data_IF_871332371088
#
_entry.id   IF_871332371088
#
_cell.length_a   1.000
_cell.length_b   1.000
_cell.length_c   1.000
_cell.angle_alpha   90.00
_cell.angle_beta   90.00
_cell.angle_gamma   90.00
#
_symmetry.space_group_name_H-M   'P 1'
#
loop_
_entity.id
_entity.type
_entity.pdbx_description
1 polymer ?
#
# COMPACT_ATOMS: atom_id res chain seq x y z
N UNK A 1 -58.99 4.17 -10.87
CA UNK A 1 -57.55 3.78 -11.25
C UNK A 1 -56.33 4.19 -9.71
N UNK A 2 -56.23 2.88 -9.67
CA UNK A 2 -55.61 2.61 -8.14
C UNK A 2 -53.77 3.15 -8.42
N UNK A 3 -53.84 4.50 -8.01
CA UNK A 3 -52.56 5.02 -8.20
C UNK A 3 -51.49 4.47 -7.13
N UNK A 4 -51.08 3.26 -7.87
CA UNK A 4 -49.38 3.00 -7.31
C UNK A 4 -48.54 3.44 -6.66
N UNK A 5 -48.69 4.41 -5.09
CA UNK A 5 -47.90 4.92 -4.93
C UNK A 5 -46.17 4.40 -4.91
N UNK A 6 -45.09 4.74 -5.49
CA UNK A 6 -44.10 4.19 -5.47
C UNK A 6 -43.23 4.16 -4.12
N UNK A 7 -43.80 4.96 -3.38
CA UNK A 7 -42.84 4.85 -1.90
C UNK A 7 -43.44 3.85 -1.11
N UNK A 8 -44.83 2.84 -1.66
CA UNK A 8 -44.83 1.42 -1.23
C UNK A 8 -44.46 0.70 -1.23
N UNK A 9 -43.61 0.04 -2.47
CA UNK A 9 -43.02 -0.11 -2.59
C UNK A 9 -41.24 -0.59 -2.02
N UNK A 10 -40.98 0.93 -1.26
CA UNK A 10 -39.81 1.02 -0.76
C UNK A 10 -39.91 0.80 1.03
N UNK A 11 -40.95 -0.17 1.49
CA UNK A 11 -41.28 -0.48 2.74
C UNK A 11 -41.43 0.36 3.61
N UNK A 12 -42.19 1.60 3.11
CA UNK A 12 -42.89 2.54 4.37
C UNK A 12 -44.55 2.70 4.53
N UNK A 13 -44.76 2.55 5.64
CA UNK A 13 -46.14 1.96 6.05
C UNK A 13 -47.14 3.40 5.50
N UNK A 14 -48.01 2.46 4.72
CA UNK A 14 -49.48 3.19 4.20
C UNK A 14 -50.63 2.67 4.64
N UNK A 15 -51.34 3.27 5.96
CA UNK A 15 -52.23 3.09 6.26
C UNK A 15 -53.53 2.89 5.31
N UNK A 16 -53.61 3.60 3.80
CA UNK A 16 -54.76 3.19 2.88
C UNK A 16 -54.54 2.45 2.10
N UNK A 17 -53.35 1.43 2.05
CA UNK A 17 -53.29 0.38 1.16
C UNK A 17 -53.79 -0.82 2.23
N UNK A 18 -54.57 -1.38 2.14
CA UNK A 18 -54.81 -2.78 2.90
C UNK A 18 -53.91 -4.14 2.46
N UNK A 19 -53.06 -3.70 1.80
CA UNK A 19 -51.94 -4.49 1.34
C UNK A 19 -50.24 -4.15 1.50
N UNK A 20 -50.58 -2.80 2.33
CA UNK A 20 -49.29 -2.75 2.77
C UNK A 20 -48.36 -3.49 3.73
N UNK A 21 -47.10 -4.28 2.73
CA UNK A 21 -46.28 -5.29 3.55
C UNK A 21 -45.80 -4.80 4.88
N UNK A 22 -45.75 -3.21 5.49
CA UNK A 22 -45.80 -3.00 6.66
C UNK A 22 -47.09 -2.38 6.97
N UNK A 23 -47.17 -3.35 8.46
CA UNK A 23 -48.48 -2.93 9.49
C UNK A 23 -48.61 -2.04 10.52
N UNK A 24 -47.43 -1.60 10.97
CA UNK A 24 -47.37 -0.81 11.83
C UNK A 24 -46.56 0.58 11.47
N UNK A 25 -46.93 1.56 12.19
CA UNK A 25 -45.84 2.95 12.01
C UNK A 25 -44.61 3.03 12.16
N UNK A 26 -43.81 3.54 11.47
CA UNK A 26 -42.56 3.58 12.34
C UNK A 26 -42.34 3.93 13.46
N UNK A 27 -41.67 3.55 14.29
CA UNK A 27 -41.35 3.12 15.72
C UNK A 27 -39.69 3.86 15.77
N UNK A 28 -39.03 5.05 16.36
CA UNK A 28 -37.85 5.48 16.35
C UNK A 28 -36.76 5.16 17.35
N UNK A 29 -38.03 3.74 18.32
CA UNK A 29 -37.23 3.25 19.69
C UNK A 29 -37.12 1.68 19.19
N UNK A 30 -37.36 1.23 17.78
CA UNK A 30 -36.88 0.06 17.23
C UNK A 30 -35.36 -0.60 18.28
N UNK A 31 -35.04 -1.47 18.33
CA UNK A 31 -34.24 -2.20 19.29
C UNK A 31 -33.18 -2.75 17.85
N UNK A 32 -33.62 -2.54 16.65
CA UNK A 32 -32.43 -2.51 15.54
C UNK A 32 -32.61 -1.68 14.81
N UNK A 33 -31.22 -1.02 14.38
CA UNK A 33 -31.32 -0.10 12.95
C UNK A 33 -32.34 -0.59 11.97
N UNK A 34 -32.97 0.13 11.37
CA UNK A 34 -34.00 -0.25 9.54
C UNK A 34 -32.79 -0.94 8.70
N UNK A 35 -32.59 -2.51 8.53
CA UNK A 35 -32.03 -2.83 7.57
C UNK A 35 -32.28 -2.95 6.25
N UNK A 36 -33.43 -2.40 6.02
CA UNK A 36 -34.17 -2.16 4.35
C UNK A 36 -33.36 -0.97 3.96
N UNK A 37 -32.14 -1.00 3.04
CA UNK A 37 -31.54 -0.55 2.41
C UNK A 37 -29.96 0.32 2.46
N UNK A 38 -29.86 -0.69 3.24
CA UNK A 38 -28.47 -0.63 4.22
C UNK A 38 -27.40 -1.89 3.41
N UNK A 39 -26.77 -1.16 2.13
CA UNK A 39 -25.58 -2.26 1.60
C UNK A 39 -24.94 -3.04 2.69
N UNK A 40 -24.58 -3.80 2.13
CA UNK A 40 -23.74 -4.68 2.88
C UNK A 40 -22.34 -3.95 3.37
N UNK A 41 -22.00 -3.66 4.59
CA UNK A 41 -20.96 -3.15 5.25
C UNK A 41 -19.90 -3.86 4.30
N UNK A 42 -19.11 -3.70 3.39
CA UNK A 42 -17.68 -4.28 3.26
C UNK A 42 -17.01 -4.67 4.56
N UNK A 43 -17.25 -6.10 4.83
CA UNK A 43 -16.45 -6.15 5.80
C UNK A 43 -14.98 -6.24 5.08
N UNK A 44 -14.07 -5.08 5.34
CA UNK A 44 -13.03 -4.97 4.86
C UNK A 44 -11.99 -6.84 5.19
N UNK A 45 -11.98 -7.49 4.28
CA UNK A 45 -10.97 -8.67 4.46
C UNK A 45 -9.28 -8.21 4.84
N UNK A 46 -9.13 -7.98 5.94
CA UNK A 46 -7.59 -7.82 6.30
C UNK A 46 -7.02 -7.67 4.99
N UNK A 47 -5.69 -6.88 4.58
CA UNK A 47 -5.14 -7.13 3.09
C UNK A 47 -4.20 -8.47 3.51
N UNK A 48 -4.20 -9.53 2.87
CA UNK A 48 -3.46 -10.26 3.05
C UNK A 48 -2.17 -9.46 3.64
N UNK A 49 -1.33 -9.83 4.70
CA UNK A 49 0.40 -9.18 4.33
C UNK A 49 1.04 -9.93 3.95
N UNK A 50 2.21 -9.89 3.19
CA UNK A 50 2.99 -10.37 2.84
C UNK A 50 5.11 -10.40 4.04
N UNK A 51 5.40 -10.70 4.19
CA UNK A 51 6.70 -10.14 5.00
C UNK A 51 7.70 -10.86 4.35
N UNK A 52 8.55 -9.63 4.34
CA UNK A 52 9.80 -9.92 3.44
C UNK A 52 11.12 -9.78 4.15
N UNK A 53 12.12 -10.19 4.73
CA UNK A 53 13.01 -10.17 5.67
C UNK A 53 14.45 -9.97 4.76
N UNK A 54 15.16 -8.93 5.71
CA UNK A 54 16.53 -8.22 5.29
C UNK A 54 17.57 -8.14 6.02
N UNK A 55 18.40 -9.37 6.08
CA UNK A 55 19.56 -9.65 6.78
C UNK A 55 20.54 -9.06 6.78
N UNK A 56 20.99 -7.91 5.97
CA UNK A 56 21.41 -7.05 5.73
C UNK A 56 20.62 -5.84 4.67
N UNK A 57 21.07 -4.66 4.57
CA UNK A 57 20.78 -3.55 3.61
C UNK A 57 21.62 -3.88 2.18
N UNK A 58 23.18 -4.24 2.18
CA UNK A 58 23.96 -3.85 1.08
C UNK A 58 24.07 -5.44 0.17
N UNK A 59 24.25 -6.34 1.52
CA UNK A 59 24.57 -7.70 0.60
C UNK A 59 23.77 -8.64 1.40
N UNK A 60 22.53 -9.03 0.62
CA UNK A 60 21.70 -10.16 1.41
C UNK A 60 20.71 -10.66 0.68
N UNK A 61 20.64 -11.77 0.98
CA UNK A 61 18.89 -12.27 0.03
C UNK A 61 17.64 -12.14 0.51
N UNK A 62 16.49 -11.63 0.35
CA UNK A 62 15.75 -11.28 0.45
C UNK A 62 14.56 -12.20 0.37
N UNK A 63 14.28 -12.50 1.66
CA UNK A 63 13.45 -14.03 1.53
C UNK A 63 11.95 -13.77 2.31
N UNK A 64 11.34 -14.53 1.81
CA UNK A 64 9.69 -14.19 1.98
C UNK A 64 9.11 -15.38 2.90
N UNK A 65 7.94 -15.53 2.90
CA UNK A 65 6.56 -16.40 3.07
C UNK A 65 7.30 -18.07 2.86
N UNK A 66 7.82 -18.73 3.47
CA UNK A 66 7.84 -20.06 4.04
C UNK A 66 9.96 -19.96 3.48
N UNK A 67 10.71 -18.88 3.48
CA UNK A 67 12.08 -19.10 3.45
C UNK A 67 12.99 -18.83 1.65
N UNK A 68 11.59 -18.69 1.12
CA UNK A 68 12.63 -18.77 -0.06
C UNK A 68 12.65 -17.35 -0.43
N UNK A 69 13.87 -17.41 -1.21
CA UNK A 69 14.46 -16.20 -1.75
C UNK A 69 13.72 -15.11 -3.11
N UNK A 70 13.35 -14.55 -2.71
CA UNK A 70 12.79 -13.53 -4.13
C UNK A 70 13.61 -12.35 -4.75
N UNK A 71 14.74 -11.98 -4.31
CA UNK A 71 15.72 -11.04 -4.64
C UNK A 71 17.29 -11.21 -3.64
N UNK A 72 18.11 -11.26 -5.07
CA UNK A 72 19.79 -10.69 -4.19
C UNK A 72 19.80 -9.35 -4.10
N UNK A 73 21.08 -8.68 -3.39
CA UNK A 73 20.94 -7.58 -2.81
C UNK A 73 22.61 -7.75 -3.17
N UNK A 74 23.18 -7.29 -4.26
CA UNK A 74 24.68 -7.01 -3.98
C UNK A 74 25.12 -5.67 -4.42
N UNK A 75 26.12 -5.18 -3.11
CA UNK A 75 26.74 -3.74 -3.18
C UNK A 75 28.15 -4.17 -3.45
N UNK A 76 28.29 -3.22 -4.53
CA UNK A 76 29.82 -3.20 -4.73
C UNK A 76 30.51 -1.62 -3.95
N UNK A 77 31.95 -0.97 -3.98
CA UNK A 77 31.77 0.56 -3.52
C UNK A 77 30.81 1.39 -3.72
N UNK A 78 30.61 1.35 -5.43
CA UNK A 78 30.51 2.37 -6.12
C UNK A 78 28.50 2.19 -6.64
N UNK A 79 27.91 1.32 -6.18
CA UNK A 79 26.60 0.27 -7.06
C UNK A 79 26.01 -0.55 -6.41
N UNK A 80 25.08 -0.59 -6.15
CA UNK A 80 24.09 -1.73 -5.29
C UNK A 80 23.02 -2.67 -6.84
N UNK A 81 23.50 -3.63 -7.14
CA UNK A 81 22.57 -4.12 -7.35
C UNK A 81 21.79 -5.29 -7.27
N UNK A 82 20.07 -5.30 -7.64
CA UNK A 82 18.87 -6.26 -7.16
C UNK A 82 18.75 -7.20 -8.07
N UNK A 83 18.43 -8.17 -8.03
CA UNK A 83 18.07 -8.83 -9.32
C UNK A 83 17.59 -10.23 -8.44
N UNK A 84 16.75 -10.99 -9.59
CA UNK A 84 15.85 -12.43 -8.99
C UNK A 84 16.65 -13.26 -9.23
N UNK A 85 16.26 -14.47 -8.27
CA UNK A 85 17.59 -15.58 -8.28
C UNK A 85 18.10 -16.34 -9.61
N UNK A 86 17.42 -15.81 -10.55
CA UNK A 86 17.30 -16.34 -12.48
C UNK A 86 18.45 -15.43 -13.04
N UNK A 87 19.24 -14.45 -11.91
CA UNK A 87 19.71 -13.21 -12.42
C UNK A 87 19.39 -12.26 -13.45
N UNK A 88 18.41 -11.99 -13.76
CA UNK A 88 17.52 -11.19 -13.99
C UNK A 88 17.12 -9.71 -13.12
N UNK A 89 18.34 -8.71 -13.92
CA UNK A 89 18.72 -7.31 -13.19
C UNK A 89 17.20 -6.65 -12.83
N UNK A 90 16.83 -6.33 -11.53
CA UNK A 90 15.70 -5.76 -11.18
C UNK A 90 15.69 -4.42 -10.70
N UNK A 91 16.79 -3.91 -10.28
CA UNK A 91 16.73 -2.23 -10.35
C UNK A 91 18.65 -2.16 -9.96
N UNK A 92 19.17 -0.75 -10.11
CA UNK A 92 20.56 -1.02 -10.18
C UNK A 92 20.10 0.75 -9.13
N UNK A 93 21.11 0.78 -8.21
CA UNK A 93 21.47 1.99 -7.54
C UNK A 93 22.97 2.49 -7.56
N UNK A 94 23.39 3.57 -8.27
CA UNK A 94 24.55 3.81 -8.18
C UNK A 94 24.68 5.29 -7.22
N UNK A 95 25.72 4.61 -6.43
CA UNK A 95 26.25 5.61 -5.07
C UNK A 95 27.09 6.48 -6.08
N UNK A 96 27.01 7.61 -6.03
CA UNK A 96 27.70 9.15 -6.16
C UNK A 96 27.28 10.25 -4.90
N UNK A 97 27.97 11.40 -5.14
CA UNK A 97 27.35 12.82 -4.67
C UNK A 97 25.86 12.90 -4.99
N UNK A 98 25.37 12.50 -6.23
CA UNK A 98 24.11 12.27 -6.01
C UNK A 98 23.90 11.36 -6.73
N UNK A 99 22.92 10.36 -5.95
CA UNK A 99 22.95 8.98 -6.19
C UNK A 99 21.96 8.67 -7.28
N UNK A 100 22.22 7.55 -8.56
CA UNK A 100 21.28 7.69 -9.37
C UNK A 100 20.36 6.13 -8.98
N UNK A 101 19.49 6.08 -9.68
CA UNK A 101 18.34 4.72 -9.67
C UNK A 101 18.00 4.53 -10.88
N UNK A 102 17.93 2.92 -11.22
CA UNK A 102 16.91 2.29 -12.30
C UNK A 102 16.43 1.29 -11.49
N UNK A 103 14.83 0.95 -12.41
CA UNK A 103 14.10 0.16 -11.84
C UNK A 103 13.77 -0.53 -12.94
N UNK A 104 13.85 -2.05 -13.68
CA UNK A 104 13.36 -2.80 -14.24
C UNK A 104 12.44 -2.20 -15.07
N UNK A 105 11.43 -2.11 -16.15
CA UNK A 105 9.64 -2.18 -16.23
C UNK A 105 9.28 -0.85 -15.00
N UNK A 106 9.93 -0.11 -14.78
CA UNK A 106 9.14 0.85 -14.19
C UNK A 106 9.30 2.34 -14.18
N UNK A 107 10.98 2.16 -13.44
CA UNK A 107 11.94 3.51 -13.28
C UNK A 107 13.01 3.50 -14.51
N UNK A 108 12.70 4.49 -15.44
CA UNK A 108 13.97 4.55 -15.85
C UNK A 108 15.00 5.56 -15.45
N UNK A 109 16.30 5.50 -15.82
CA UNK A 109 17.40 5.95 -15.24
C UNK A 109 17.52 7.42 -14.82
N UNK A 110 17.07 7.90 -13.43
CA UNK A 110 17.21 9.45 -13.04
C UNK A 110 17.74 9.50 -11.65
N UNK A 111 17.78 10.52 -10.76
CA UNK A 111 18.12 11.06 -9.64
C UNK A 111 17.24 10.49 -9.02
N UNK A 112 18.05 10.05 -7.38
CA UNK A 112 16.84 9.49 -6.39
C UNK A 112 16.26 10.12 -5.95
N UNK A 113 16.66 11.44 -6.08
CA UNK A 113 15.65 12.89 -5.56
C UNK A 113 15.14 13.43 -6.38
N UNK A 114 14.53 13.14 -7.69
CA UNK A 114 13.21 12.85 -8.43
C UNK A 114 12.93 12.01 -8.23
N UNK A 115 13.28 10.74 -8.51
CA UNK A 115 12.11 9.88 -8.17
C UNK A 115 11.79 9.65 -6.85
N UNK A 116 12.56 9.93 -5.71
CA UNK A 116 11.75 9.55 -4.28
C UNK A 116 12.14 10.57 -3.85
N UNK A 117 11.65 12.43 -4.22
CA UNK A 117 11.50 13.84 -3.39
C UNK A 117 11.24 13.74 -2.08
N UNK A 118 11.99 14.52 -1.28
CA UNK A 118 11.57 14.97 0.08
C UNK A 118 10.84 15.85 0.34
N UNK A 119 9.71 15.26 0.98
CA UNK A 119 8.87 16.84 1.04
C UNK A 119 9.39 18.58 1.88
N UNK A 120 8.62 19.54 1.50
CA UNK A 120 9.47 20.34 2.25
C UNK A 120 9.32 20.55 3.72
N UNK A 121 8.82 20.17 4.29
CA UNK A 121 8.55 20.20 5.23
C UNK A 121 9.46 18.86 6.20
N UNK A 122 10.52 18.14 5.00
CA UNK A 122 11.20 16.86 5.17
C UNK A 122 10.20 16.00 6.40
N UNK A 123 9.22 15.60 6.04
CA UNK A 123 8.22 14.82 7.08
C UNK A 123 7.82 13.61 6.41
N UNK A 124 7.91 13.39 4.87
CA UNK A 124 7.54 12.18 3.93
C UNK A 124 8.51 12.76 2.64
N UNK A 125 8.84 11.08 2.31
CA UNK A 125 9.14 11.47 1.10
C UNK A 125 8.06 10.30 -0.30
N UNK A 126 8.05 11.54 -1.70
CA UNK A 126 7.14 10.45 -2.26
C UNK A 126 7.45 10.32 -3.65
N UNK A 127 6.83 8.92 -4.38
CA UNK A 127 7.20 8.19 -5.64
C UNK A 127 6.21 8.20 -6.42
N UNK A 128 6.30 8.10 -8.06
CA UNK A 128 4.51 7.84 -9.03
C UNK A 128 5.49 6.24 -9.18
N UNK A 129 4.46 5.26 -9.55
CA UNK A 129 4.46 3.95 -9.88
C UNK A 129 3.19 3.86 -10.55
N UNK A 130 2.88 3.14 -11.32
CA UNK A 130 1.83 3.30 -12.33
C UNK A 130 0.76 4.18 -12.62
N UNK A 131 1.22 5.43 -12.52
CA UNK A 131 0.19 6.85 -12.58
C UNK A 131 -0.18 7.51 -10.78
N UNK A 132 0.41 6.32 -9.97
CA UNK A 132 -0.46 7.05 -8.91
C UNK A 132 0.78 7.36 -7.62
N UNK A 133 0.05 8.46 -7.20
CA UNK A 133 1.77 9.23 -6.11
C UNK A 133 1.47 8.56 -4.67
N UNK A 134 2.50 7.67 -4.00
CA UNK A 134 3.06 7.19 -3.09
C UNK A 134 3.23 7.76 -2.23
N UNK A 135 3.58 8.03 -1.01
CA UNK A 135 4.09 8.43 -0.03
C UNK A 135 4.91 7.43 1.11
N UNK A 136 5.75 7.71 1.29
CA UNK A 136 7.06 6.75 2.62
C UNK A 136 7.04 7.91 3.71
N UNK A 137 5.93 7.78 4.64
CA UNK A 137 6.01 8.08 5.69
C UNK A 137 6.79 7.78 7.00
N UNK A 138 7.66 8.21 7.56
CA UNK A 138 8.19 7.75 9.08
C UNK A 138 7.02 7.54 10.03
N UNK A 139 6.60 6.65 10.51
CA UNK A 139 5.87 6.31 12.40
C UNK A 139 6.41 5.48 13.19
N UNK A 140 6.58 6.12 14.23
CA UNK A 140 7.18 5.44 15.22
C UNK A 140 8.15 4.28 14.99
N UNK A 141 9.06 4.57 14.64
CA UNK A 141 10.34 3.57 14.67
C UNK A 141 10.01 2.33 13.22
N UNK A 142 8.82 2.84 12.49
CA UNK A 142 9.04 1.89 11.02
C UNK A 142 8.92 3.26 9.97
N UNK A 143 8.72 3.16 8.49
CA UNK A 143 8.07 4.19 7.21
C UNK A 143 7.34 3.54 6.58
N UNK A 144 6.23 3.87 6.47
CA UNK A 144 4.92 3.78 5.92
C UNK A 144 4.75 3.73 4.59
N UNK A 145 4.18 3.14 3.56
CA UNK A 145 3.83 3.60 2.83
C UNK A 145 2.67 3.81 2.32
N UNK A 146 2.23 4.85 2.03
CA UNK A 146 0.54 4.90 2.11
C UNK A 146 0.51 5.87 0.44
N UNK A 147 -0.92 5.49 0.28
CA UNK A 147 -1.39 6.76 -1.14
C UNK A 147 -1.48 8.42 -0.43
N UNK A 148 -0.57 9.16 -1.55
CA UNK A 148 -0.74 10.38 -1.47
C UNK A 148 -2.63 10.72 -2.19
N UNK A 149 -3.91 10.66 -1.81
CA UNK A 149 -4.56 11.22 -1.32
C UNK A 149 -6.29 11.43 -0.43
N UNK A 150 -7.20 11.84 -1.34
CA UNK A 150 -8.60 11.95 -0.07
C UNK A 150 -8.50 10.87 1.07
N UNK A 151 -8.85 10.80 2.34
CA UNK A 151 -8.54 10.30 3.26
C UNK A 151 -9.95 8.91 2.68
N UNK A 152 -9.72 7.97 3.77
CA UNK A 152 -8.27 7.45 4.78
C UNK A 152 -7.10 6.54 3.36
N UNK A 153 -5.86 7.49 4.33
CA UNK A 153 -4.78 7.04 3.38
C UNK A 153 -4.79 5.53 3.48
N UNK A 154 -4.68 4.85 2.67
CA UNK A 154 -4.40 3.33 2.63
C UNK A 154 -3.16 2.76 2.92
N UNK A 155 -2.81 1.72 3.70
CA UNK A 155 -1.52 1.07 3.68
C UNK A 155 -0.57 0.06 2.89
N UNK A 156 -0.10 0.57 1.76
CA UNK A 156 0.29 -0.59 0.76
C UNK A 156 1.93 -1.76 1.47
N UNK A 157 2.61 -0.69 1.97
CA UNK A 157 3.90 -1.45 2.76
C UNK A 157 4.45 -0.88 4.26
N UNK A 158 5.44 -1.62 4.78
CA UNK A 158 5.77 -1.31 6.08
C UNK A 158 7.09 -1.34 6.20
N UNK A 159 7.95 -0.47 6.46
CA UNK A 159 9.66 -0.84 6.21
C UNK A 159 9.35 -0.67 8.26
N UNK A 160 10.26 -1.59 9.09
CA UNK A 160 10.76 -1.84 10.23
C UNK A 160 11.75 -2.60 10.71
N UNK A 161 12.83 -2.00 11.29
CA UNK A 161 13.98 -2.10 11.39
C UNK A 161 13.93 -3.39 13.08
N UNK A 162 14.26 -4.19 12.83
CA UNK A 162 14.44 -5.27 14.08
C UNK A 162 16.15 -5.35 14.56
N UNK A 163 16.26 -5.76 15.76
CA UNK A 163 17.68 -5.83 16.01
C UNK A 163 18.41 -6.79 15.40
N UNK A 164 18.19 -7.45 14.04
CA UNK A 164 18.87 -8.36 13.17
C UNK A 164 18.71 -8.05 11.74
N UNK A 165 17.13 -7.99 11.71
CA UNK A 165 17.01 -7.69 10.16
C UNK A 165 16.07 -6.10 10.30
N UNK A 166 16.08 -6.03 8.79
CA UNK A 166 15.02 -5.61 8.46
C UNK A 166 13.83 -5.98 7.77
N UNK A 167 12.92 -5.88 7.83
CA UNK A 167 11.60 -6.37 7.18
C UNK A 167 10.87 -5.39 6.67
N UNK A 168 10.31 -5.71 5.40
CA UNK A 168 9.07 -5.76 4.32
C UNK A 168 8.20 -5.80 4.75
N UNK A 169 6.96 -5.40 5.36
CA UNK A 169 5.34 -6.23 5.30
C UNK A 169 5.02 -5.50 4.18
N UNK A 170 4.46 -6.24 2.97
CA UNK A 170 3.81 -5.47 1.82
C UNK A 170 2.18 -5.94 1.71
N UNK A 171 0.91 -5.57 1.28
CA UNK A 171 0.03 -5.88 0.67
C UNK A 171 -0.15 -6.93 -0.46
N UNK A 172 -0.77 -7.92 -0.43
CA UNK A 172 -1.19 -8.60 -1.73
C UNK A 172 -1.08 -7.98 -2.95
N UNK A 173 -2.28 -6.27 -2.72
CA UNK A 173 -2.72 -5.67 -2.98
C UNK A 173 -1.85 -4.46 -3.86
N UNK A 174 -0.72 -4.27 -3.39
CA UNK A 174 0.27 -3.68 -3.41
C UNK A 174 1.41 -4.27 -4.48
N UNK A 175 1.15 -5.42 -4.36
CA UNK A 175 2.37 -6.22 -5.09
C UNK A 175 1.45 -6.46 -6.42
N UNK A 176 0.27 -6.81 -6.92
CA UNK A 176 -0.63 -7.13 -7.86
C UNK A 176 -0.04 -5.59 -8.08
N UNK A 177 0.28 -4.47 -7.77
CA UNK A 177 0.50 -2.83 -8.34
C UNK A 177 1.37 -2.66 -8.78
N UNK A 178 2.58 -4.11 -9.06
CA UNK A 178 4.04 -3.70 -9.11
C UNK A 178 4.87 -3.03 -7.89
N UNK A 179 4.30 -2.83 -6.34
CA UNK A 179 5.09 -2.15 -5.95
C UNK A 179 5.95 -3.10 -5.32
N UNK A 180 5.77 -4.36 -5.23
CA UNK A 180 7.31 -5.65 -4.64
C UNK A 180 8.89 -5.32 -5.04
N UNK A 181 9.05 -5.06 -5.88
CA UNK A 181 10.64 -4.19 -6.41
C UNK A 181 10.85 -3.19 -6.50
N UNK A 182 10.11 -2.30 -6.43
CA UNK A 182 10.05 -0.95 -5.96
C UNK A 182 10.29 -0.74 -4.83
N UNK A 183 9.21 -1.09 -3.85
CA UNK A 183 9.48 -1.39 -2.23
C UNK A 183 10.80 -1.68 -2.00
N UNK A 184 11.00 -2.68 -2.44
CA UNK A 184 12.42 -3.04 -2.35
C UNK A 184 13.76 -2.48 -2.41
N UNK A 185 13.75 -1.66 -3.44
CA UNK A 185 14.81 -0.60 -3.86
C UNK A 185 14.74 0.76 -2.90
N UNK A 186 13.09 0.92 -2.53
CA UNK A 186 12.93 1.88 -1.53
C UNK A 186 13.27 1.81 -0.14
N UNK A 187 13.42 -0.07 0.24
CA UNK A 187 13.87 -0.03 1.17
C UNK A 187 15.39 0.14 1.58
N UNK A 188 16.11 -0.72 0.37
CA UNK A 188 17.39 -0.01 0.37
C UNK A 188 17.95 1.54 0.71
N UNK A 189 17.52 2.04 -0.24
CA UNK A 189 17.54 3.56 -0.11
C UNK A 189 17.44 4.04 1.39
N UNK A 190 16.05 4.08 1.77
CA UNK A 190 15.88 4.66 2.94
C UNK A 190 16.65 4.02 4.26
N UNK A 191 17.07 2.69 4.24
CA UNK A 191 17.91 2.18 5.43
C UNK A 191 19.12 1.80 5.02
N UNK A 192 19.49 2.45 3.63
CA UNK A 192 21.55 2.27 3.46
C UNK A 192 22.24 3.91 4.47
N UNK A 193 21.09 4.43 5.27
CA UNK A 193 22.20 5.55 5.98
C UNK A 193 22.85 6.49 4.93
N UNK A 194 22.64 6.62 3.87
CA UNK A 194 23.86 7.63 3.07
C UNK A 194 22.66 8.75 2.49
N UNK A 195 23.32 9.71 2.38
CA UNK A 195 22.18 10.66 1.76
C UNK A 195 21.74 10.68 0.37
N UNK A 196 19.94 11.21 0.62
CA UNK A 196 19.59 10.82 -1.19
C UNK A 196 18.93 12.30 -1.66
N UNK A 197 20.20 13.62 -1.39
CA UNK A 197 19.88 14.93 -1.05
C UNK A 197 19.90 14.80 -3.39
#
# INVERSE_FOLDING_TARGET
>A
MFTNNPYAQAGWYNPQNPHSINGQPWNANAPHPPTFGALPSQSGSTPTKLTFEFPDVFNCSVTGPGGKTYLSIVSNNTSTLISKPNGELVGRIEWQAQPWIEIANGVGRQLVSTWLPLSSDHSYRTMIVGGRVYAWVPRSGSIVLCTAGPNPPEEFARISRTSRNIVLEITSGAIHAGLFEVGVVATVLLQSGRSLA
#
